data_IF_384091949092
#
_entry.id   IF_384091949092
#
_cell.length_a   1.000
_cell.length_b   1.000
_cell.length_c   1.000
_cell.angle_alpha   90.00
_cell.angle_beta   90.00
_cell.angle_gamma   90.00
#
_symmetry.space_group_name_H-M   'P 1'
#
loop_
_entity.id
_entity.type
_entity.pdbx_description
1 polymer ?
#
# COMPACT_ATOMS: atom_id res chain seq x y z
N UNK A 1 1.41 -24.77 9.13
CA UNK A 1 0.50 -25.20 9.65
C UNK A 1 0.28 -24.41 11.36
N UNK A 2 -0.85 -24.38 11.41
CA UNK A 2 -1.40 -23.93 13.03
C UNK A 2 -1.26 -25.00 14.13
N UNK A 3 -0.36 -24.19 15.02
CA UNK A 3 -0.23 -25.29 16.31
C UNK A 3 -1.78 -25.32 17.41
N UNK A 4 -2.62 -24.12 17.11
CA UNK A 4 -3.89 -24.14 17.48
C UNK A 4 -4.61 -23.67 16.50
N UNK A 5 -5.86 -24.13 16.31
CA UNK A 5 -7.33 -23.69 15.46
C UNK A 5 -7.84 -22.16 16.02
N UNK A 6 -7.12 -21.37 16.71
CA UNK A 6 -7.95 -20.57 17.23
C UNK A 6 -7.60 -19.20 16.47
N UNK A 7 -8.85 -18.59 16.29
CA UNK A 7 -9.27 -17.41 14.83
C UNK A 7 -8.19 -16.28 15.43
N UNK A 8 -7.85 -16.06 16.82
CA UNK A 8 -6.78 -14.83 17.03
C UNK A 8 -5.75 -15.27 17.36
N UNK A 9 -5.25 -16.30 16.70
CA UNK A 9 -3.66 -16.88 16.69
C UNK A 9 -3.39 -17.31 15.70
N UNK A 10 -3.35 -16.48 14.56
CA UNK A 10 -2.66 -16.17 13.49
C UNK A 10 -0.90 -16.27 13.68
N UNK A 11 -0.42 -15.96 14.46
CA UNK A 11 0.97 -15.75 14.83
C UNK A 11 1.82 -17.42 15.34
N UNK A 12 0.61 -18.16 15.62
CA UNK A 12 1.09 -19.63 15.68
C UNK A 12 1.35 -20.21 14.31
N UNK A 13 1.39 -19.97 13.04
CA UNK A 13 1.34 -20.62 12.03
C UNK A 13 2.64 -20.55 11.82
N UNK A 14 3.59 -21.95 11.75
CA UNK A 14 4.71 -22.29 10.92
C UNK A 14 5.12 -23.15 9.74
N UNK A 15 6.17 -22.96 9.62
CA UNK A 15 6.34 -23.65 8.22
C UNK A 15 6.45 -25.02 8.37
N UNK A 16 5.75 -25.86 7.53
CA UNK A 16 6.69 -27.48 8.13
C UNK A 16 6.52 -27.69 6.61
N UNK A 17 7.54 -28.80 6.50
CA UNK A 17 8.07 -29.81 5.50
C UNK A 17 7.57 -31.15 5.90
N UNK A 18 6.12 -31.72 4.60
CA UNK A 18 6.59 -33.00 4.22
C UNK A 18 7.28 -33.86 3.86
N UNK A 19 7.43 -34.84 3.96
CA UNK A 19 8.12 -35.66 3.36
C UNK A 19 7.54 -36.61 2.64
N UNK A 20 7.26 -36.70 1.22
CA UNK A 20 6.02 -37.46 0.13
C UNK A 20 6.45 -38.95 0.49
N UNK A 21 7.62 -39.35 0.39
CA UNK A 21 7.63 -40.98 0.50
C UNK A 21 7.54 -41.42 1.56
N UNK A 22 8.20 -40.82 2.91
CA UNK A 22 7.99 -41.18 3.88
C UNK A 22 6.71 -41.14 5.16
N UNK A 23 6.00 -40.21 4.47
CA UNK A 23 4.91 -39.04 5.33
C UNK A 23 5.27 -38.39 6.65
N UNK A 24 7.03 -38.05 6.77
CA UNK A 24 7.46 -37.30 7.73
C UNK A 24 7.21 -36.02 7.95
N UNK A 25 6.52 -35.25 8.73
CA UNK A 25 6.96 -34.20 8.89
C UNK A 25 7.80 -33.10 9.66
N UNK A 26 8.17 -32.30 9.29
CA UNK A 26 9.60 -31.77 10.34
C UNK A 26 8.93 -30.18 9.95
N UNK A 27 9.18 -29.44 11.67
CA UNK A 27 8.90 -28.12 11.61
C UNK A 27 9.98 -27.47 11.11
N UNK A 28 10.33 -26.15 10.01
CA UNK A 28 11.02 -25.50 10.00
C UNK A 28 11.09 -24.40 10.25
N UNK A 29 10.33 -23.51 10.89
CA UNK A 29 10.53 -22.05 11.59
C UNK A 29 9.72 -22.36 13.19
N UNK A 30 10.02 -21.73 13.98
CA UNK A 30 9.68 -21.45 15.70
C UNK A 30 9.86 -20.07 16.07
N UNK A 31 8.80 -19.05 15.44
CA UNK A 31 8.99 -17.59 15.86
C UNK A 31 7.22 -17.02 16.49
N UNK A 32 7.63 -15.98 16.49
CA UNK A 32 5.95 -15.11 17.05
C UNK A 32 5.47 -14.76 15.98
N UNK A 33 6.07 -14.51 14.77
CA UNK A 33 5.66 -13.56 13.16
C UNK A 33 4.85 -14.85 12.39
N UNK A 34 3.68 -14.71 11.81
CA UNK A 34 2.85 -15.63 11.08
C UNK A 34 3.75 -15.72 9.25
N UNK A 35 4.18 -17.15 9.08
CA UNK A 35 4.75 -16.89 7.72
C UNK A 35 3.37 -17.23 6.64
N UNK A 36 3.70 -16.81 5.08
CA UNK A 36 2.97 -17.08 4.57
C UNK A 36 3.82 -17.30 2.93
N UNK A 37 2.66 -17.08 1.75
CA UNK A 37 3.16 -16.50 0.62
C UNK A 37 4.39 -17.65 0.15
N UNK A 38 4.65 -19.08 0.55
CA UNK A 38 5.70 -20.27 -0.17
C UNK A 38 5.53 -20.41 -1.53
N UNK A 39 6.59 -20.35 -1.68
CA UNK A 39 7.23 -20.84 -2.93
C UNK A 39 9.21 -21.22 -2.67
N UNK A 40 8.69 -23.04 -3.36
CA UNK A 40 9.77 -23.34 -3.22
C UNK A 40 10.79 -22.76 -5.01
N UNK A 41 12.37 -22.23 -4.79
CA UNK A 41 13.15 -22.04 -5.46
C UNK A 41 12.77 -22.66 -6.93
N UNK A 42 13.16 -22.49 -8.24
CA UNK A 42 13.23 -23.95 -9.66
C UNK A 42 14.36 -24.50 -9.56
N UNK A 43 15.28 -24.69 -8.62
CA UNK A 43 16.39 -25.47 -8.42
C UNK A 43 16.06 -26.51 -7.00
N UNK A 44 14.70 -26.67 -6.21
CA UNK A 44 14.65 -27.16 -5.38
C UNK A 44 15.43 -27.59 -4.42
N UNK A 45 16.25 -26.42 -4.01
CA UNK A 45 17.42 -26.25 -3.13
C UNK A 45 16.90 -25.37 -1.48
N UNK A 46 15.82 -24.08 -2.01
CA UNK A 46 15.79 -23.34 -1.00
C UNK A 46 14.03 -22.86 -1.43
N UNK A 47 13.43 -22.15 -0.70
CA UNK A 47 11.74 -21.66 -0.55
C UNK A 47 11.90 -20.08 -0.44
N UNK A 48 11.67 -19.56 -0.56
CA UNK A 48 11.14 -17.96 -0.29
C UNK A 48 9.87 -18.29 0.27
N UNK A 49 9.52 -17.01 1.81
CA UNK A 49 8.31 -16.91 2.00
C UNK A 49 7.91 -15.50 2.17
N UNK A 50 7.11 -15.21 2.94
CA UNK A 50 7.13 -13.99 3.79
C UNK A 50 6.59 -14.19 5.25
N UNK A 51 7.14 -13.24 5.45
CA UNK A 51 7.06 -13.13 7.01
C UNK A 51 7.72 -11.61 7.48
N UNK A 52 6.96 -11.07 8.36
CA UNK A 52 7.53 -10.06 9.55
C UNK A 52 8.67 -10.37 10.47
N UNK A 53 9.58 -9.75 10.91
CA UNK A 53 10.61 -9.60 11.72
C UNK A 53 9.98 -10.18 13.39
N UNK A 54 10.51 -10.13 14.28
CA UNK A 54 10.03 -10.75 15.44
C UNK A 54 9.79 -9.72 16.25
N UNK A 55 8.99 -9.86 17.04
CA UNK A 55 8.61 -8.89 18.49
C UNK A 55 7.03 -8.18 17.57
N UNK A 56 7.06 -6.48 18.03
CA UNK A 56 5.46 -6.22 17.38
C UNK A 56 5.27 -6.40 15.94
N UNK A 57 5.52 -7.55 15.44
CA UNK A 57 4.92 -8.11 14.05
C UNK A 57 4.17 -7.18 13.80
N UNK A 58 3.05 -6.94 14.35
CA UNK A 58 1.32 -6.56 13.79
C UNK A 58 1.28 -5.32 13.09
N UNK A 59 3.20 -5.10 13.79
CA UNK A 59 3.10 -3.18 13.01
C UNK A 59 4.35 -2.86 12.68
N UNK A 60 5.03 -4.30 11.48
CA UNK A 60 6.18 -4.53 10.55
C UNK A 60 5.82 -4.48 9.24
N UNK A 61 6.90 -4.28 8.30
CA UNK A 61 6.51 -4.64 7.00
C UNK A 61 6.65 -5.78 6.78
N UNK A 62 6.01 -6.99 5.69
CA UNK A 62 6.01 -8.34 5.72
C UNK A 62 7.38 -8.16 4.49
N UNK A 63 8.38 -9.05 4.34
CA UNK A 63 9.81 -9.24 4.00
C UNK A 63 9.88 -10.37 3.71
N UNK A 64 10.82 -10.39 2.50
CA UNK A 64 10.78 -11.83 1.93
C UNK A 64 12.06 -12.79 2.59
N UNK A 65 11.98 -13.97 2.71
CA UNK A 65 12.90 -14.40 3.42
C UNK A 65 13.40 -15.60 2.85
N UNK A 66 14.46 -15.98 2.59
CA UNK A 66 14.71 -17.50 1.43
C UNK A 66 15.27 -18.23 2.97
N UNK A 67 15.11 -19.30 2.56
CA UNK A 67 15.28 -20.84 3.91
C UNK A 67 16.21 -21.95 2.83
N UNK A 68 17.15 -22.25 2.69
CA UNK A 68 17.76 -24.19 2.89
C UNK A 68 17.02 -24.85 4.05
N UNK A 69 15.68 -25.68 3.39
CA UNK A 69 15.02 -26.50 4.30
C UNK A 69 15.73 -27.95 4.76
N UNK A 70 17.28 -28.35 4.64
CA UNK A 70 18.08 -29.13 5.05
C UNK A 70 19.03 -28.67 6.19
N UNK A 71 19.63 -27.29 5.93
CA UNK A 71 20.06 -26.27 6.79
C UNK A 71 19.62 -25.46 8.07
N UNK A 72 18.67 -25.01 7.48
CA UNK A 72 17.61 -24.64 8.72
C UNK A 72 18.23 -23.05 8.61
N UNK A 73 19.05 -22.91 7.39
CA UNK A 73 19.99 -21.87 6.95
C UNK A 73 18.19 -20.40 6.66
N UNK A 74 17.87 -19.67 7.31
CA UNK A 74 17.20 -18.23 7.24
C UNK A 74 17.95 -16.97 6.86
N UNK A 75 17.26 -16.11 5.71
CA UNK A 75 17.81 -14.68 5.50
C UNK A 75 16.73 -13.91 5.13
N UNK A 76 16.62 -12.83 5.55
CA UNK A 76 15.95 -11.64 4.56
C UNK A 76 16.58 -11.16 3.60
N UNK A 77 15.72 -11.08 2.41
CA UNK A 77 16.83 -10.76 1.27
C UNK A 77 16.12 -9.75 0.36
N UNK A 78 14.79 -9.04 0.98
CA UNK A 78 14.45 -7.82 0.73
C UNK A 78 14.79 -6.38 1.61
N UNK A 79 15.38 -6.49 1.93
CA UNK A 79 15.77 -5.73 3.07
C UNK A 79 16.27 -4.55 2.99
N UNK A 80 16.44 -4.55 2.21
CA UNK A 80 16.70 -3.15 1.04
C UNK A 80 15.21 -2.34 0.91
N UNK A 81 14.50 -3.31 1.16
CA UNK A 81 13.37 -2.23 0.36
C UNK A 81 12.25 -1.60 2.05
N UNK A 82 11.53 -0.92 1.12
CA UNK A 82 11.14 0.19 2.54
C UNK A 82 9.73 0.71 1.47
N UNK A 83 8.75 -0.94 1.83
CA UNK A 83 7.45 -0.64 1.75
C UNK A 83 7.03 -2.02 1.72
N UNK A 84 5.32 -2.20 1.22
CA UNK A 84 4.29 -3.34 0.70
C UNK A 84 4.64 -4.19 0.05
N UNK A 85 5.58 -5.46 0.20
CA UNK A 85 5.44 -6.55 -0.44
C UNK A 85 4.28 -7.04 -0.63
N UNK A 86 3.28 -7.41 -1.75
CA UNK A 86 2.25 -8.37 -2.13
C UNK A 86 2.28 -9.30 -2.43
N UNK A 87 3.39 -9.55 -3.41
CA UNK A 87 3.76 -10.64 -4.17
C UNK A 87 4.75 -11.38 -4.76
N UNK A 88 5.27 -12.14 -4.83
CA UNK A 88 6.92 -12.25 -5.74
C UNK A 88 6.44 -13.77 -6.17
N UNK A 89 7.82 -14.09 -6.99
CA UNK A 89 7.88 -15.09 -8.20
C UNK A 89 9.40 -15.54 -8.29
N UNK A 90 9.95 -16.55 -8.26
CA UNK A 90 11.50 -17.16 -8.33
C UNK A 90 11.63 -16.59 -10.14
N UNK A 91 12.63 -15.81 -10.39
CA UNK A 91 13.17 -15.87 -11.93
C UNK A 91 13.82 -17.89 -12.06
N UNK A 92 13.66 -18.44 -13.34
CA UNK A 92 13.68 -19.57 -13.80
C UNK A 92 15.24 -20.55 -12.92
N UNK A 93 16.23 -19.67 -13.32
CA UNK A 93 17.22 -20.23 -12.51
C UNK A 93 17.89 -20.03 -11.24
N UNK A 94 16.71 -19.41 -10.51
CA UNK A 94 17.15 -19.31 -8.98
C UNK A 94 17.78 -18.02 -8.49
N UNK A 95 18.27 -17.25 -9.71
CA UNK A 95 19.14 -16.41 -9.47
C UNK A 95 18.68 -14.84 -8.74
N UNK A 96 17.20 -14.90 -8.91
CA UNK A 96 16.80 -13.31 -8.38
C UNK A 96 14.82 -13.70 -7.69
N UNK A 97 14.63 -13.20 -7.15
CA UNK A 97 12.83 -12.57 -7.08
C UNK A 97 12.44 -11.92 -7.92
N UNK A 98 11.39 -11.76 -8.46
CA UNK A 98 10.60 -10.66 -8.85
C UNK A 98 9.78 -10.51 -8.18
N UNK A 99 8.99 -9.23 -7.70
CA UNK A 99 7.78 -8.84 -6.74
C UNK A 99 7.35 -7.74 -6.99
N UNK A 100 5.85 -7.81 -6.70
CA UNK A 100 5.29 -6.25 -6.81
C UNK A 100 5.48 -5.45 -5.72
N UNK A 101 5.83 -4.69 -5.72
CA UNK A 101 5.86 -3.44 -4.35
C UNK A 101 5.63 -2.30 -4.55
N UNK A 102 4.20 -1.71 -3.42
CA UNK A 102 4.03 -0.48 -3.49
C UNK A 102 5.02 0.13 -2.37
N UNK A 103 5.32 1.36 -2.88
CA UNK A 103 6.25 2.67 -2.53
C UNK A 103 5.54 3.89 -2.22
N UNK A 104 5.71 4.46 -1.71
CA UNK A 104 4.97 5.54 -1.48
C UNK A 104 3.47 5.30 -2.30
N UNK A 105 2.59 6.15 -2.88
CA UNK A 105 1.09 6.08 -3.67
C UNK A 105 1.62 5.22 -4.86
N UNK A 106 2.54 4.27 -5.35
CA UNK A 106 3.21 3.79 -6.66
C UNK A 106 3.36 2.37 -6.48
N UNK A 107 2.67 1.41 -7.50
CA UNK A 107 2.88 0.01 -7.22
C UNK A 107 3.83 -0.42 -8.46
N UNK A 108 4.81 -1.11 -8.34
CA UNK A 108 5.81 -1.09 -9.06
C UNK A 108 6.45 -2.65 -9.11
N UNK A 109 7.03 -3.40 -10.49
CA UNK A 109 7.66 -4.41 -10.22
C UNK A 109 9.14 -4.03 -10.09
N UNK A 110 9.84 -5.24 -8.88
CA UNK A 110 11.11 -5.03 -8.56
C UNK A 110 11.79 -6.08 -8.33
N UNK A 111 12.84 -5.99 -8.52
CA UNK A 111 14.03 -7.49 -8.74
C UNK A 111 15.27 -7.47 -7.17
N UNK A 112 14.88 -8.16 -6.74
CA UNK A 112 16.06 -9.23 -5.50
C UNK A 112 17.08 -9.79 -6.26
N UNK A 113 18.56 -9.95 -6.26
CA UNK A 113 19.48 -10.51 -6.65
C UNK A 113 19.94 -10.89 -5.50
N UNK A 114 19.53 -12.09 -5.04
CA UNK A 114 19.97 -13.17 -4.63
C UNK A 114 21.73 -13.37 -4.18
N UNK A 115 22.51 -13.02 -5.00
CA UNK A 115 24.09 -13.09 -5.07
C UNK A 115 24.33 -11.52 -3.95
N UNK A 116 23.95 -10.72 -3.82
CA UNK A 116 24.03 -9.48 -3.12
C UNK A 116 23.11 -9.01 -2.67
N UNK A 117 22.11 -9.37 -2.61
CA UNK A 117 20.36 -9.13 -1.53
C UNK A 117 20.06 -7.22 -2.23
N UNK A 118 20.59 -6.78 -3.28
CA UNK A 118 20.09 -5.68 -3.79
C UNK A 118 19.10 -5.51 -4.30
N UNK A 119 18.46 -4.29 -4.25
CA UNK A 119 16.75 -4.46 -5.18
C UNK A 119 17.12 -3.65 -6.31
N UNK A 120 16.33 -3.92 -7.27
CA UNK A 120 15.83 -2.65 -8.22
C UNK A 120 15.05 -2.85 -8.68
N UNK A 121 14.19 -1.67 -9.06
CA UNK A 121 13.26 -1.15 -9.44
C UNK A 121 13.25 -1.64 -10.78
N UNK A 122 12.23 -2.03 -11.74
CA UNK A 122 12.13 -2.83 -12.73
C UNK A 122 11.40 -1.91 -13.62
N UNK A 123 10.07 -1.89 -13.02
CA UNK A 123 9.19 -0.44 -13.85
C UNK A 123 8.84 0.29 -13.02
N UNK A 124 8.63 1.66 -14.02
CA UNK A 124 8.95 3.18 -12.96
C UNK A 124 7.33 3.78 -13.29
N UNK A 125 5.89 3.25 -13.68
CA UNK A 125 4.99 3.34 -13.72
C UNK A 125 4.27 4.36 -12.69
N UNK A 126 3.70 5.67 -13.34
CA UNK A 126 3.14 6.42 -11.92
C UNK A 126 1.83 5.86 -12.29
N UNK A 127 1.26 5.05 -10.98
CA UNK A 127 -0.14 4.55 -11.10
C UNK A 127 0.33 3.05 -10.08
N UNK A 128 -0.66 2.39 -10.25
CA UNK A 128 -0.73 0.77 -9.71
C UNK A 128 -0.47 -0.40 -10.70
N UNK A 129 0.69 -0.60 -11.04
CA UNK A 129 1.15 -1.87 -11.93
C UNK A 129 1.05 -3.17 -10.98
N UNK A 130 0.34 -3.93 -11.05
CA UNK A 130 0.33 -4.94 -10.37
C UNK A 130 0.01 -6.59 -11.21
N UNK A 131 1.22 -7.04 -11.51
CA UNK A 131 1.60 -8.15 -12.04
C UNK A 131 0.71 -9.32 -11.22
N UNK A 132 -0.18 -9.99 -12.34
CA UNK A 132 -0.78 -11.37 -12.15
C UNK A 132 -0.84 -12.47 -13.00
N UNK A 133 0.37 -12.67 -13.98
CA UNK A 133 0.92 -13.55 -14.06
C UNK A 133 2.22 -13.69 -14.69
N UNK A 134 3.36 -14.52 -15.18
CA UNK A 134 4.20 -14.34 -15.86
C UNK A 134 4.25 -15.01 -16.82
N UNK A 135 5.01 -15.20 -17.96
CA UNK A 135 5.57 -16.35 -19.54
C UNK A 135 6.27 -17.48 -18.15
N UNK A 136 7.05 -18.48 -19.01
CA UNK A 136 7.76 -19.68 -17.63
C UNK A 136 8.84 -19.03 -17.95
N UNK A 137 9.16 -17.97 -18.62
CA UNK A 137 11.03 -17.41 -18.85
C UNK A 137 11.08 -16.42 -18.32
N UNK A 138 9.80 -16.29 -17.75
CA UNK A 138 9.55 -14.55 -16.84
C UNK A 138 10.15 -13.15 -17.63
N UNK A 139 10.28 -13.44 -19.04
CA UNK A 139 10.65 -12.39 -20.32
C UNK A 139 8.92 -11.60 -20.64
N UNK A 140 8.33 -11.99 -20.10
CA UNK A 140 6.70 -11.56 -20.14
C UNK A 140 5.82 -11.52 -18.98
N UNK A 141 5.16 -10.76 -19.25
CA UNK A 141 3.36 -10.63 -17.35
C UNK A 141 2.62 -9.58 -18.68
N UNK A 142 1.24 -10.85 -17.26
CA UNK A 142 0.05 -10.14 -17.38
C UNK A 142 0.18 -9.23 -16.33
N UNK A 143 -0.49 -7.94 -16.58
CA UNK A 143 -0.62 -7.08 -14.98
C UNK A 143 -2.03 -6.64 -15.40
N UNK A 144 -2.55 -6.02 -14.18
CA UNK A 144 -3.59 -5.00 -13.72
C UNK A 144 -2.74 -3.71 -13.62
N UNK A 145 -3.13 -2.69 -14.81
CA UNK A 145 -2.32 -1.50 -14.12
C UNK A 145 -3.81 -0.41 -14.25
N UNK A 146 -4.07 0.19 -13.27
CA UNK A 146 -5.01 1.96 -13.04
C UNK A 146 -3.80 2.58 -12.65
N UNK A 147 -4.14 4.59 -13.13
CA UNK A 147 -3.51 5.47 -12.38
C UNK A 147 -5.21 6.67 -11.69
N UNK A 148 -4.79 7.65 -11.45
CA UNK A 148 -5.76 8.58 -12.01
C UNK A 148 -7.01 8.21 -12.78
N UNK A 149 -6.58 8.40 -13.98
CA UNK A 149 -7.08 8.67 -15.17
C UNK A 149 -7.40 7.65 -15.79
N UNK A 150 -7.01 6.51 -15.57
CA UNK A 150 -6.88 4.95 -16.56
C UNK A 150 -8.02 4.15 -15.05
N UNK A 151 -9.01 3.60 -15.88
CA UNK A 151 -9.65 2.30 -14.87
C UNK A 151 -8.96 1.26 -14.90
N UNK A 152 -8.67 0.81 -13.72
CA UNK A 152 -8.30 -0.92 -13.69
C UNK A 152 -8.39 -1.85 -15.54
N UNK A 153 -7.51 -2.02 -15.67
CA UNK A 153 -6.83 -2.96 -16.72
C UNK A 153 -6.07 -3.99 -17.24
N UNK A 154 -6.62 -5.03 -17.94
CA UNK A 154 -5.30 -5.87 -17.78
C UNK A 154 -4.83 -5.81 -19.72
N UNK A 155 -2.93 -5.73 -18.78
CA UNK A 155 -2.32 -5.06 -19.96
C UNK A 155 -1.45 -6.05 -20.11
N UNK A 156 -0.43 -6.83 -21.09
CA UNK A 156 0.65 -7.63 -21.38
C UNK A 156 1.92 -6.64 -22.25
N UNK A 157 2.49 -7.05 -21.80
CA UNK A 157 4.35 -7.11 -22.33
C UNK A 157 5.44 -7.18 -22.08
N UNK A 158 6.47 -6.89 -22.01
CA UNK A 158 7.99 -7.57 -21.62
C UNK A 158 7.73 -7.03 -19.98
N UNK A 159 8.17 -8.06 -18.94
CA UNK A 159 8.59 -7.86 -17.61
C UNK A 159 9.17 -6.34 -17.19
N UNK A 160 9.97 -5.69 -17.97
CA UNK A 160 10.79 -4.40 -18.14
C UNK A 160 9.32 -2.85 -18.08
N UNK A 161 8.47 -3.70 -18.54
CA UNK A 161 7.11 -3.07 -18.65
C UNK A 161 7.14 -2.05 -20.01
N UNK A 162 7.99 -2.19 -20.91
CA UNK A 162 8.06 -1.53 -22.34
C UNK A 162 7.74 -2.46 -23.14
N UNK A 163 6.62 -1.58 -24.35
CA UNK A 163 6.12 -1.68 -25.22
C UNK A 163 4.66 -2.43 -25.12
N UNK A 164 4.15 -2.30 -23.73
CA UNK A 164 3.00 -3.11 -22.98
C UNK A 164 1.69 -2.57 -23.90
N UNK A 165 1.09 -3.69 -24.15
CA UNK A 165 -0.41 -3.47 -24.80
C UNK A 165 -1.44 -3.72 -24.06
N UNK A 166 -2.42 -2.77 -23.70
CA UNK A 166 -3.76 -3.24 -23.20
C UNK A 166 -4.78 -4.06 -23.83
N UNK A 167 -4.73 -5.05 -23.26
CA UNK A 167 -5.86 -6.31 -23.44
C UNK A 167 -7.43 -6.45 -23.77
N UNK A 168 -8.04 -5.50 -22.64
CA UNK A 168 -9.12 -5.40 -22.01
C UNK A 168 -9.43 -3.65 -22.00
N UNK A 169 -10.70 -3.74 -22.34
CA UNK A 169 -11.45 -2.15 -22.33
C UNK A 169 -12.80 -2.14 -21.49
N UNK A 170 -12.85 -2.36 -20.20
CA UNK A 170 -14.03 -2.83 -19.66
C UNK A 170 -14.70 -1.23 -19.17
N UNK A 171 -14.31 -0.58 -19.35
CA UNK A 171 -14.91 0.86 -18.89
C UNK A 171 -14.78 1.87 -20.18
N UNK A 172 -14.90 1.89 -21.47
CA UNK A 172 -14.22 2.94 -22.27
C UNK A 172 -15.68 3.87 -22.21
N UNK A 173 -16.54 4.31 -21.92
CA UNK A 173 -17.36 5.21 -21.90
C UNK A 173 -16.75 5.81 -20.49
N UNK A 174 -16.23 5.86 -19.73
CA UNK A 174 -15.75 6.58 -18.24
C UNK A 174 -14.66 7.25 -18.89
N UNK A 175 -13.85 7.44 -20.03
CA UNK A 175 -13.03 8.11 -20.52
C UNK A 175 -13.35 8.87 -21.64
N UNK A 176 -14.33 8.36 -22.32
CA UNK A 176 -15.16 9.25 -23.37
C UNK A 176 -15.96 10.34 -22.98
N UNK A 177 -16.41 9.80 -22.02
CA UNK A 177 -18.10 11.11 -21.65
C UNK A 177 -17.89 11.65 -20.70
N UNK A 178 -16.86 11.21 -19.59
CA UNK A 178 -16.24 11.96 -18.37
C UNK A 178 -15.55 12.53 -18.45
N UNK A 179 -15.80 14.24 -17.91
CA UNK A 179 -14.51 15.04 -17.35
C UNK A 179 -13.68 14.95 -16.18
N UNK A 180 -12.53 13.95 -16.30
CA UNK A 180 -12.07 13.68 -15.20
C UNK A 180 -11.27 14.63 -14.32
N UNK A 181 -11.24 14.87 -13.12
CA UNK A 181 -10.52 15.64 -11.92
C UNK A 181 -9.11 15.98 -12.43
N UNK A 182 -8.25 16.81 -12.16
CA UNK A 182 -7.04 16.56 -11.99
C UNK A 182 -5.85 15.98 -10.55
N UNK A 183 -6.01 14.88 -10.62
CA UNK A 183 -4.94 14.10 -9.66
C UNK A 183 -3.36 14.31 -9.41
N UNK A 184 -2.76 14.74 -8.73
CA UNK A 184 -1.15 14.69 -7.88
C UNK A 184 -1.24 14.65 -7.05
N UNK A 185 -0.15 13.92 -6.68
CA UNK A 185 0.94 13.32 -5.46
C UNK A 185 1.36 14.71 -4.87
N UNK A 186 1.01 15.16 -3.58
CA UNK A 186 1.66 16.31 -2.48
C UNK A 186 2.93 15.95 -1.67
N UNK A 187 3.35 16.65 -1.43
CA UNK A 187 4.57 16.56 -0.05
C UNK A 187 4.21 17.31 0.98
N UNK A 188 3.81 17.53 2.68
CA UNK A 188 3.87 18.41 3.14
C UNK A 188 4.69 17.50 4.58
N UNK A 189 5.64 19.10 5.62
CA UNK A 189 6.16 18.50 6.89
C UNK A 189 5.26 18.63 7.44
N UNK A 190 4.40 17.69 8.63
CA UNK A 190 3.82 17.64 9.70
C UNK A 190 4.77 18.57 10.90
N UNK A 191 4.21 18.80 11.96
CA UNK A 191 4.52 20.07 13.35
C UNK A 191 5.85 19.51 13.28
N UNK A 192 5.93 17.93 13.65
CA UNK A 192 7.47 17.68 14.07
C UNK A 192 8.85 17.26 13.14
N UNK A 193 8.15 17.41 12.04
CA UNK A 193 8.75 17.74 10.56
C UNK A 193 9.35 16.69 10.04
N UNK A 194 8.21 15.42 10.48
CA UNK A 194 7.67 14.16 9.48
C UNK A 194 7.36 14.49 8.33
N UNK A 195 8.26 13.97 7.22
CA UNK A 195 7.51 13.96 5.69
C UNK A 195 5.82 13.33 5.44
N UNK A 196 4.79 13.46 5.10
CA UNK A 196 3.73 13.18 4.81
C UNK A 196 3.36 13.44 2.93
N UNK A 197 3.09 12.05 2.85
CA UNK A 197 2.55 12.39 1.27
C UNK A 197 1.32 12.31 1.16
N UNK A 198 0.39 12.63 0.19
CA UNK A 198 -0.54 12.40 -0.28
C UNK A 198 -1.24 12.66 -1.39
N UNK A 199 -2.35 12.84 -1.83
CA UNK A 199 -3.13 12.55 -3.39
C UNK A 199 -4.01 14.17 -3.08
N UNK A 200 -4.34 14.84 -4.12
CA UNK A 200 -4.74 16.10 -4.17
C UNK A 200 -5.65 15.90 -5.19
N UNK A 201 -6.64 16.16 -5.70
CA UNK A 201 -7.87 15.85 -7.01
C UNK A 201 -8.66 17.35 -6.66
N UNK A 202 -8.18 17.66 -7.55
CA UNK A 202 -8.98 19.06 -8.60
C UNK A 202 -9.87 19.14 -9.30
N UNK A 203 -10.78 20.00 -9.64
CA UNK A 203 -11.73 20.44 -10.99
C UNK A 203 -11.24 20.09 -12.03
N UNK A 204 -11.50 19.34 -13.06
CA UNK A 204 -10.91 19.41 -14.32
C UNK A 204 -10.14 20.59 -15.01
N UNK A 205 -10.87 22.04 -14.54
CA UNK A 205 -10.83 23.13 -15.16
C UNK A 205 -10.01 23.78 -14.28
N UNK A 206 -9.84 23.19 -12.65
CA UNK A 206 -8.61 24.28 -12.14
C UNK A 206 -7.86 24.89 -12.20
N UNK A 207 -7.92 26.05 -12.49
CA UNK A 207 -6.29 27.14 -12.59
C UNK A 207 -6.07 27.83 -11.06
N UNK A 208 -6.63 28.14 -10.10
CA UNK A 208 -6.52 28.99 -9.37
C UNK A 208 -8.32 29.27 -8.73
N UNK A 209 -7.58 29.82 -7.13
CA UNK A 209 -8.58 30.09 -5.92
C UNK A 209 -9.07 29.08 -5.23
N UNK A 210 -9.84 29.43 -3.89
CA UNK A 210 -10.04 28.45 -3.21
C UNK A 210 -11.60 27.95 -3.23
N UNK A 211 -11.05 26.41 -3.33
CA UNK A 211 -12.32 25.55 -3.02
C UNK A 211 -12.52 24.85 -1.97
N UNK A 212 -13.98 24.56 -1.84
CA UNK A 212 -14.47 23.94 -0.78
C UNK A 212 -13.43 22.69 -0.61
N UNK A 213 -12.66 22.34 0.21
CA UNK A 213 -12.32 20.93 0.44
C UNK A 213 -12.95 19.59 1.25
N UNK A 214 -12.42 18.74 1.11
CA UNK A 214 -12.71 16.98 1.42
C UNK A 214 -12.00 16.90 1.65
N UNK A 215 -11.28 16.42 3.28
CA UNK A 215 -10.41 15.65 3.79
C UNK A 215 -10.97 14.33 3.90
N UNK A 216 -9.76 13.01 3.11
CA UNK A 216 -10.44 11.89 3.14
C UNK A 216 -9.19 11.01 4.32
N UNK A 217 -10.03 10.34 4.97
CA UNK A 217 -9.20 9.67 5.99
C UNK A 217 -9.34 7.83 6.10
N UNK A 218 -8.24 7.29 5.35
CA UNK A 218 -8.54 5.89 4.86
C UNK A 218 -8.55 4.99 6.26
N UNK A 219 -9.14 4.07 6.30
CA UNK A 219 -9.25 3.02 7.24
C UNK A 219 -7.52 2.44 7.91
N UNK A 220 -7.82 1.67 8.37
CA UNK A 220 -6.64 0.77 9.00
C UNK A 220 -6.32 0.66 10.21
N UNK A 221 -5.09 1.40 11.05
CA UNK A 221 -4.02 2.16 10.41
C UNK A 221 -3.25 2.13 8.91
N UNK A 222 -3.07 0.73 9.35
CA UNK A 222 -2.00 0.92 7.90
C UNK A 222 -2.54 0.24 6.60
N UNK A 223 -3.74 0.77 6.58
CA UNK A 223 -4.51 1.77 5.13
C UNK A 223 -3.75 2.57 4.19
N UNK A 224 -3.71 2.84 2.92
CA UNK A 224 -2.53 3.53 2.36
C UNK A 224 -3.63 3.99 0.95
N UNK A 225 -3.80 5.42 0.25
CA UNK A 225 -4.08 5.83 -0.58
C UNK A 225 -3.46 6.13 -1.51
N UNK A 226 -3.66 5.16 -2.87
CA UNK A 226 -2.81 4.52 -4.04
C UNK A 226 -3.54 5.90 -4.97
N UNK A 227 -2.21 5.56 -6.11
CA UNK A 227 -2.55 6.71 -7.38
C UNK A 227 -2.95 5.36 -8.03
N UNK A 228 -4.66 5.81 -8.43
CA UNK A 228 -5.38 4.58 -8.79
C UNK A 228 -6.32 5.03 -8.75
N UNK A 229 -7.53 4.46 -9.70
CA UNK A 229 -8.67 4.92 -10.67
C UNK A 229 -9.75 4.94 -9.60
N UNK A 230 -10.52 6.49 -8.74
CA UNK A 230 -11.49 6.44 -8.60
C UNK A 230 -13.03 6.91 -8.89
N UNK A 231 -13.75 6.91 -9.69
CA UNK A 231 -14.95 7.28 -10.12
C UNK A 231 -15.78 8.10 -9.14
N UNK A 232 -15.74 7.86 -7.73
CA UNK A 232 -16.25 8.59 -6.91
C UNK A 232 -15.08 10.01 -6.77
N UNK A 233 -13.79 9.62 -7.37
CA UNK A 233 -13.34 10.84 -6.37
C UNK A 233 -13.39 11.89 -7.75
N UNK A 234 -13.81 11.70 -8.83
CA UNK A 234 -13.82 12.58 -9.87
C UNK A 234 -15.57 12.91 -9.65
N UNK A 235 -16.46 12.63 -9.51
CA UNK A 235 -17.27 13.15 -9.40
C UNK A 235 -17.82 14.40 -8.40
N UNK A 236 -16.68 14.36 -7.03
CA UNK A 236 -16.58 14.92 -6.11
C UNK A 236 -15.56 16.11 -6.84
N UNK A 237 -14.94 16.40 -7.29
CA UNK A 237 -14.02 16.67 -8.12
C UNK A 237 -15.05 17.82 -9.09
N UNK A 238 -15.85 17.00 -9.73
CA UNK A 238 -17.04 17.55 -10.72
C UNK A 238 -17.38 18.63 -9.79
N UNK A 239 -17.82 18.02 -8.68
CA UNK A 239 -19.30 18.92 -7.53
C UNK A 239 -18.02 19.97 -7.40
N UNK A 240 -17.02 20.57 -7.81
CA UNK A 240 -16.14 21.95 -7.43
C UNK A 240 -15.79 21.67 -6.10
N UNK A 241 -15.18 20.38 -5.88
CA UNK A 241 -14.35 20.27 -4.31
C UNK A 241 -13.07 19.95 -4.65
N UNK A 242 -11.90 20.33 -4.05
CA UNK A 242 -11.01 19.96 -3.70
C UNK A 242 -10.70 18.70 -2.96
N UNK A 243 -10.09 17.67 -3.18
CA UNK A 243 -9.79 16.94 -1.97
C UNK A 243 -8.54 16.62 -1.69
N UNK A 244 -8.19 16.26 -0.62
CA UNK A 244 -6.78 15.47 0.32
C UNK A 244 -7.16 14.48 0.50
N UNK A 245 -6.21 13.59 0.37
CA UNK A 245 -5.87 12.16 0.69
C UNK A 245 -4.53 12.00 1.30
N UNK A 246 -4.72 12.18 3.03
CA UNK A 246 -3.21 11.75 3.50
C UNK A 246 -2.56 11.16 3.22
N UNK A 247 -1.97 10.00 3.67
CA UNK A 247 -1.24 8.84 3.87
C UNK A 247 -0.12 9.15 5.46
N UNK A 248 -1.37 9.55 6.25
CA UNK A 248 -0.40 9.67 7.69
C UNK A 248 0.03 8.72 8.22
N UNK A 249 1.03 9.06 9.39
CA UNK A 249 1.68 8.16 9.76
C UNK A 249 0.94 7.03 10.63
N UNK A 250 1.06 5.72 10.95
CA UNK A 250 0.14 4.65 10.70
C UNK A 250 0.19 3.87 9.39
N UNK A 251 0.20 4.76 8.25
CA UNK A 251 0.07 3.96 6.59
C UNK A 251 1.25 3.13 6.10
N UNK A 252 0.72 2.30 5.50
CA UNK A 252 1.61 1.32 5.03
C UNK A 252 2.14 1.90 3.34
N UNK A 253 2.76 1.17 3.00
CA UNK A 253 4.13 1.68 1.46
C UNK A 253 4.36 2.76 1.71
N UNK A 254 4.89 2.65 3.05
CA UNK A 254 6.30 3.30 3.31
C UNK A 254 7.54 2.38 4.01
N UNK A 255 8.48 3.17 5.12
CA UNK A 255 8.97 2.52 6.01
C UNK A 255 8.39 2.00 7.10
N UNK A 256 8.83 1.53 8.21
CA UNK A 256 8.49 0.42 9.42
C UNK A 256 7.82 1.90 10.31
N UNK A 257 8.98 2.93 10.23
CA UNK A 257 8.81 4.35 10.94
C UNK A 257 7.46 5.18 10.41
N UNK A 258 7.41 5.27 10.14
CA UNK A 258 6.08 5.70 9.54
C UNK A 258 4.79 5.33 9.62
N UNK A 259 5.05 3.44 9.43
CA UNK A 259 3.83 2.65 9.84
C UNK A 259 3.56 2.60 11.40
N UNK A 260 4.85 2.49 11.71
CA UNK A 260 4.87 2.58 13.58
C UNK A 260 4.15 4.18 14.27
N UNK A 261 4.53 4.68 13.37
CA UNK A 261 4.54 6.37 13.94
C UNK A 261 3.20 6.97 14.73
N UNK A 262 2.40 5.71 14.86
CA UNK A 262 1.05 5.93 15.55
C UNK A 262 0.67 5.48 16.89
N UNK A 263 1.75 4.14 16.81
CA UNK A 263 1.63 3.42 18.25
C UNK A 263 1.75 3.83 19.36
N UNK A 264 0.50 3.81 20.18
CA UNK A 264 -0.27 4.16 21.60
C UNK A 264 -0.26 6.03 21.59
N UNK A 265 -0.11 6.59 19.97
CA UNK A 265 -0.19 7.79 20.42
C UNK A 265 -1.31 8.00 18.96
N UNK A 266 -2.40 6.68 18.58
CA UNK A 266 -3.46 7.42 17.83
C UNK A 266 -4.32 8.97 18.68
N UNK A 267 -4.41 9.99 17.49
CA UNK A 267 -5.33 11.03 17.22
C UNK A 267 -4.37 12.34 17.88
N UNK A 268 -2.99 11.43 18.12
CA UNK A 268 -1.87 13.26 18.29
C UNK A 268 -0.80 13.43 17.17
N UNK A 269 0.12 12.44 16.57
CA UNK A 269 0.71 12.81 15.69
C UNK A 269 -0.43 12.97 14.26
N UNK A 270 -0.93 11.78 14.23
CA UNK A 270 -1.53 11.36 12.72
C UNK A 270 -2.73 12.40 12.89
N UNK A 271 -3.01 13.00 13.75
CA UNK A 271 -4.23 14.02 13.50
C UNK A 271 -3.46 15.25 12.94
N UNK A 272 -1.60 15.87 13.73
CA UNK A 272 -1.43 16.75 12.88
C UNK A 272 -0.73 16.51 12.08
N UNK A 273 -0.49 15.61 11.08
CA UNK A 273 -0.48 15.23 9.57
C UNK A 273 -1.95 15.63 8.73
N UNK A 274 -2.92 15.09 9.54
CA UNK A 274 -4.06 15.58 8.37
C UNK A 274 -4.35 17.01 8.83
N UNK A 275 -3.87 17.93 10.07
CA UNK A 275 -3.97 19.30 10.08
C UNK A 275 -3.31 20.23 9.26
N UNK A 276 -1.76 19.58 9.19
CA UNK A 276 -0.90 20.04 8.28
C UNK A 276 -0.76 20.08 6.98
N UNK A 277 -1.56 19.12 6.53
CA UNK A 277 -1.92 19.02 5.34
C UNK A 277 -2.90 19.83 4.68
N UNK A 278 -4.14 19.72 5.49
CA UNK A 278 -4.52 21.16 5.24
C UNK A 278 -4.68 22.42 5.27
N UNK A 279 -3.58 22.80 6.49
CA UNK A 279 -3.32 24.42 6.30
C UNK A 279 -2.05 24.70 5.29
N UNK A 280 -1.58 23.22 4.72
CA UNK A 280 -0.48 23.63 3.13
C UNK A 280 -1.41 23.88 1.80
N UNK A 281 -2.55 23.32 1.91
CA UNK A 281 -3.61 23.46 0.76
C UNK A 281 -4.15 24.87 1.31
N UNK A 282 -4.67 25.52 2.67
CA UNK A 282 -4.99 26.97 2.41
C UNK A 282 -3.88 27.65 2.29
N UNK A 283 -2.51 27.38 2.76
CA UNK A 283 -1.48 28.54 2.25
C UNK A 283 -1.32 28.57 0.72
N UNK A 284 -1.43 27.26 0.18
CA UNK A 284 -1.25 27.46 -1.37
C UNK A 284 -2.67 27.94 -2.27
N UNK A 285 -3.48 28.66 -1.45
CA UNK A 285 -4.96 29.39 -1.86
C UNK A 285 -5.40 28.58 -2.63
N UNK A 286 -5.42 26.91 -2.09
CA UNK A 286 -6.52 25.57 -2.96
C UNK A 286 -7.86 25.72 -2.03
N UNK A 287 -7.56 25.58 -0.76
CA UNK A 287 -9.07 25.31 -0.14
C UNK A 287 -9.02 26.82 0.68
N UNK A 288 -10.72 27.04 0.51
CA UNK A 288 -11.19 28.01 1.22
C UNK A 288 -11.30 27.18 3.21
N UNK A 289 -10.54 28.14 3.51
CA UNK A 289 -10.70 27.90 5.37
C UNK A 289 -11.85 27.73 5.95
N UNK A 290 -13.16 28.26 5.48
CA UNK A 290 -14.14 28.27 5.70
C UNK A 290 -15.00 27.21 5.20
N UNK A 291 -14.52 26.31 4.04
CA UNK A 291 -15.40 24.97 3.88
C UNK A 291 -15.27 24.31 3.29
N UNK A 292 -14.62 23.78 4.89
CA UNK A 292 -13.90 22.08 5.05
C UNK A 292 -14.89 21.39 5.56
N UNK A 293 -14.59 20.04 4.97
CA UNK A 293 -15.56 19.00 5.14
C UNK A 293 -14.49 17.55 5.10
N UNK A 294 -14.86 16.65 6.12
CA UNK A 294 -14.06 15.70 6.32
C UNK A 294 -14.80 14.66 6.58
N UNK A 295 -14.29 13.14 5.80
CA UNK A 295 -14.70 12.05 5.81
C UNK A 295 -13.83 10.99 5.78
N UNK A 296 -14.35 9.82 6.73
CA UNK A 296 -13.42 8.61 7.06
C UNK A 296 -14.30 7.34 7.23
N UNK A 297 -13.63 6.23 7.10
CA UNK A 297 -13.97 5.25 7.58
C UNK A 297 -13.34 4.27 8.25
N UNK A 298 -13.99 3.60 9.26
CA UNK A 298 -13.35 2.58 10.31
C UNK A 298 -12.32 3.33 11.14
N UNK A 299 -10.82 3.57 11.49
CA UNK A 299 -10.17 3.82 11.75
C UNK A 299 -9.60 5.11 11.44
N UNK A 300 -10.72 5.40 10.05
CA UNK A 300 -10.58 6.78 9.49
C UNK A 300 -12.03 7.58 10.13
N UNK A 301 -12.81 6.50 10.49
CA UNK A 301 -13.91 6.77 11.22
C UNK A 301 -13.35 7.12 12.63
N UNK A 302 -12.91 6.67 13.17
CA UNK A 302 -11.90 7.13 14.67
C UNK A 302 -11.34 8.28 14.71
N UNK A 303 -10.12 8.78 13.65
CA UNK A 303 -9.35 9.58 13.72
C UNK A 303 -10.29 11.08 13.07
N UNK A 304 -11.73 10.73 12.17
CA UNK A 304 -12.15 11.76 11.98
C UNK A 304 -13.58 12.43 13.25
N UNK A 305 -13.84 11.34 13.79
CA UNK A 305 -14.61 11.38 15.07
C UNK A 305 -13.41 12.50 16.03
N UNK A 306 -12.54 11.95 16.19
CA UNK A 306 -11.69 12.52 17.21
C UNK A 306 -11.09 14.02 16.60
N UNK A 307 -10.87 14.20 15.45
CA UNK A 307 -10.48 15.27 14.52
C UNK A 307 -11.55 16.56 15.07
N UNK A 308 -13.08 16.07 14.64
CA UNK A 308 -13.96 16.98 14.76
C UNK A 308 -14.35 17.81 16.07
N UNK A 309 -13.57 16.87 17.25
CA UNK A 309 -14.10 17.08 19.16
C UNK A 309 -12.39 18.43 19.25
N UNK A 310 -11.48 17.89 18.19
CA UNK A 310 -10.13 19.02 18.37
C UNK A 310 -10.07 20.34 17.83
N UNK A 311 -11.19 20.38 16.82
CA UNK A 311 -11.16 21.86 15.95
C UNK A 311 -12.32 22.15 15.50
N UNK A 312 -13.21 23.51 15.45
CA UNK A 312 -14.26 23.52 15.04
C UNK A 312 -14.05 24.39 13.26
N UNK A 313 -13.00 24.02 12.76
CA UNK A 313 -12.79 24.32 11.34
C UNK A 313 -13.57 23.57 10.51
N UNK A 314 -14.14 22.24 10.66
CA UNK A 314 -14.78 21.31 9.39
C UNK A 314 -16.38 21.49 9.83
N UNK A 315 -17.33 22.04 8.81
CA UNK A 315 -18.27 22.47 8.52
C UNK A 315 -19.63 21.31 8.55
N UNK A 316 -19.10 20.35 8.18
CA UNK A 316 -19.11 18.68 7.42
C UNK A 316 -18.81 17.58 8.34
N UNK A 317 -19.10 16.51 8.56
CA UNK A 317 -18.44 15.69 9.04
C UNK A 317 -18.75 14.23 8.81
N UNK A 318 -18.51 12.94 7.93
CA UNK A 318 -18.85 12.13 7.71
C UNK A 318 -18.47 10.77 8.10
N UNK A 319 -18.45 10.09 9.33
CA UNK A 319 -17.36 9.51 10.11
C UNK A 319 -18.32 7.86 9.89
N UNK A 320 -17.70 6.77 9.81
CA UNK A 320 -18.63 5.46 9.78
C UNK A 320 -17.52 4.24 9.94
N UNK A 321 -18.46 3.26 11.06
CA UNK A 321 -17.52 2.12 11.25
C UNK A 321 -16.30 2.32 12.24
N UNK A 322 -16.69 3.69 13.11
CA UNK A 322 -15.81 4.10 13.91
C UNK A 322 -16.10 3.38 15.65
N UNK A 323 -15.32 3.29 16.33
CA UNK A 323 -15.19 2.66 17.99
C UNK A 323 -14.97 4.47 18.67
N UNK A 324 -16.11 4.72 18.86
CA UNK A 324 -16.60 6.16 19.88
C UNK A 324 -16.35 5.69 21.37
N UNK A 325 -16.47 4.12 21.50
CA UNK A 325 -15.68 4.23 23.10
C UNK A 325 -15.21 2.82 23.21
N UNK A 326 -13.94 2.63 23.82
CA UNK A 326 -13.10 1.61 24.02
C UNK A 326 -13.55 0.57 25.49
N UNK A 327 -14.39 1.32 26.54
CA UNK A 327 -14.69 0.98 27.34
C UNK A 327 -15.45 -0.13 27.82
#
# INVERSE_FOLDING_TARGET
SRIENRRNQQNLSEIQLLELETGNVRQLTDNSAPEGALSWAPDGRSFAYMARTDGEWELLLGKIWVMDPDRGDRRIVSGAFDGNIENFVWTPDASAILFSGLHGTNNNLYRINLGSDSVEQITSSVGSLAPSSFSRDRTKMAYVFQDFYTPADIWVGPTDGTGAVQLTDVNPTIIEEIVLGQGEVIRWESRDGTEIEGILMLPAEYQSGALPLLLHIHGGPAGVFRNSFSASNHVWAGLGYAQLFPNVRGSSGYDDDLLRGNLRDIGSGDYEDLMTGVDELISRGIADPDKLGLRGWSYGGILGGWTITQTDRFKGASVGAMVSDWT
#
